data_IF_145568035231
#
_entry.id   IF_145568035231
#
_cell.length_a   1.000
_cell.length_b   1.000
_cell.length_c   1.000
_cell.angle_alpha   90.00
_cell.angle_beta   90.00
_cell.angle_gamma   90.00
#
_symmetry.space_group_name_H-M   'P 1'
#
loop_
_entity.id
_entity.type
_entity.pdbx_description
1 polymer ?
#
# COMPACT_ATOMS: atom_id res chain seq x y z
N UNK A 1 3.89 -12.10 -12.70
CA UNK A 1 2.25 -11.26 -12.30
C UNK A 1 2.56 -9.53 -13.07
N UNK A 2 2.00 -8.69 -13.72
CA UNK A 2 1.73 -7.69 -14.09
C UNK A 2 0.95 -7.13 -13.33
N UNK A 3 1.87 -5.53 -13.33
CA UNK A 3 0.96 -4.42 -12.59
C UNK A 3 1.35 -3.16 -13.24
N UNK A 4 0.56 -2.09 -13.15
CA UNK A 4 0.15 -1.15 -13.56
C UNK A 4 1.68 -0.39 -13.09
N UNK A 5 1.64 0.57 -13.86
CA UNK A 5 2.95 1.60 -13.60
C UNK A 5 2.56 2.81 -14.21
N UNK A 6 3.10 4.01 -13.84
CA UNK A 6 3.07 5.38 -14.26
C UNK A 6 3.61 5.47 -15.33
N UNK A 7 3.45 6.70 -16.76
CA UNK A 7 4.35 6.84 -17.80
C UNK A 7 4.19 5.31 -18.89
N UNK A 8 3.23 5.21 -18.93
CA UNK A 8 3.67 4.34 -19.84
C UNK A 8 3.83 3.23 -19.84
N UNK A 9 4.50 2.57 -18.37
CA UNK A 9 5.05 1.31 -17.98
C UNK A 9 4.44 0.33 -17.39
N UNK A 10 4.87 -0.51 -17.27
CA UNK A 10 4.56 -1.70 -16.29
C UNK A 10 5.67 -2.13 -15.72
N UNK A 11 4.91 -2.78 -14.60
CA UNK A 11 6.13 -3.97 -13.76
C UNK A 11 5.56 -4.94 -14.01
N UNK A 12 6.70 -5.62 -14.34
CA UNK A 12 6.60 -7.35 -14.32
C UNK A 12 7.09 -8.03 -13.07
N UNK A 13 6.81 -9.01 -12.60
CA UNK A 13 7.58 -9.93 -11.52
C UNK A 13 7.61 -11.22 -11.94
N UNK A 14 8.19 -11.67 -12.09
CA UNK A 14 8.89 -13.22 -12.63
C UNK A 14 9.64 -13.60 -11.67
N UNK A 15 10.06 -15.01 -11.40
CA UNK A 15 10.59 -15.41 -10.53
C UNK A 15 11.23 -14.43 -9.07
N UNK A 16 12.47 -14.39 -9.33
CA UNK A 16 12.69 -13.12 -7.87
C UNK A 16 13.19 -12.05 -8.44
N UNK A 17 12.69 -11.50 -9.67
CA UNK A 17 13.03 -10.19 -9.93
C UNK A 17 11.71 -9.61 -10.15
N UNK A 18 11.95 -7.93 -9.61
CA UNK A 18 10.79 -7.04 -10.26
C UNK A 18 11.15 -5.98 -11.61
N UNK A 19 10.98 -6.39 -12.60
CA UNK A 19 11.21 -5.61 -13.53
C UNK A 19 9.93 -4.31 -14.42
N UNK A 20 10.69 -3.37 -14.45
CA UNK A 20 10.33 -1.92 -15.01
C UNK A 20 9.72 -1.92 -16.41
N UNK A 21 9.29 -2.35 -16.99
CA UNK A 21 9.43 -2.21 -18.76
C UNK A 21 8.34 -1.10 -19.26
N UNK A 22 9.23 -0.39 -20.33
CA UNK A 22 8.42 1.03 -20.90
C UNK A 22 8.04 0.59 -22.33
N UNK A 23 6.80 0.53 -22.18
CA UNK A 23 6.21 0.16 -23.13
C UNK A 23 6.24 0.75 -24.67
N UNK A 24 6.65 1.67 -24.94
CA UNK A 24 6.63 2.91 -25.85
C UNK A 24 8.45 2.64 -26.15
N UNK A 25 9.70 2.40 -25.36
CA UNK A 25 10.64 1.99 -25.80
C UNK A 25 10.66 0.29 -25.98
N UNK A 26 9.96 -0.41 -25.40
CA UNK A 26 10.03 -1.95 -25.64
C UNK A 26 10.94 -2.72 -24.71
N UNK A 27 11.34 -2.20 -23.90
CA UNK A 27 12.46 -2.15 -23.14
C UNK A 27 12.61 -2.40 -21.62
N UNK A 28 13.26 -3.51 -20.94
CA UNK A 28 13.40 -3.51 -19.62
C UNK A 28 13.99 -1.82 -18.63
N UNK A 29 13.98 -0.71 -18.51
CA UNK A 29 14.70 0.16 -17.97
C UNK A 29 14.86 -0.02 -16.41
N UNK A 30 14.74 -0.92 -15.54
CA UNK A 30 15.12 -0.83 -14.31
C UNK A 30 14.60 -2.14 -13.90
N UNK A 31 15.45 -2.74 -13.16
CA UNK A 31 15.30 -4.28 -12.02
C UNK A 31 15.25 -4.07 -10.86
N UNK A 32 14.48 -4.90 -9.82
CA UNK A 32 15.30 -5.33 -8.88
C UNK A 32 15.09 -6.91 -8.30
N UNK A 33 15.80 -7.10 -7.35
CA UNK A 33 15.66 -8.44 -7.10
C UNK A 33 14.86 -8.75 -5.75
N UNK A 34 13.53 -9.51 -5.89
CA UNK A 34 12.79 -9.21 -5.08
C UNK A 34 11.86 -10.72 -5.32
N UNK A 35 11.53 -11.43 -4.45
CA UNK A 35 10.75 -12.29 -4.67
C UNK A 35 9.19 -12.56 -4.06
N UNK A 36 8.34 -13.36 -4.15
CA UNK A 36 7.30 -13.38 -4.09
C UNK A 36 6.32 -11.96 -3.89
N UNK A 37 6.36 -11.13 -5.00
CA UNK A 37 5.39 -10.04 -5.12
C UNK A 37 4.23 -10.23 -4.83
N UNK A 38 3.24 -10.00 -4.42
CA UNK A 38 1.67 -9.86 -3.85
C UNK A 38 1.19 -8.75 -4.84
N UNK A 39 1.74 -7.31 -4.04
CA UNK A 39 0.54 -6.56 -4.70
C UNK A 39 1.28 -5.32 -4.78
N UNK A 40 0.97 -4.30 -5.58
CA UNK A 40 1.83 -3.16 -5.66
C UNK A 40 0.76 -1.91 -5.84
N UNK A 41 1.29 -0.95 -4.87
CA UNK A 41 0.87 0.54 -5.05
C UNK A 41 1.53 1.52 -5.42
N UNK A 42 0.95 2.40 -5.83
CA UNK A 42 1.29 4.07 -6.40
C UNK A 42 0.65 4.88 -5.62
N UNK A 43 1.97 5.65 -4.90
CA UNK A 43 1.26 6.80 -4.60
C UNK A 43 0.69 7.82 -5.56
N UNK A 44 -0.41 8.80 -4.80
CA UNK A 44 -1.05 9.35 -5.56
C UNK A 44 -0.20 10.51 -6.39
N UNK A 45 0.83 11.12 -6.56
CA UNK A 45 2.10 11.79 -7.16
C UNK A 45 2.67 10.40 -8.18
N UNK A 46 2.69 9.58 -8.36
CA UNK A 46 3.48 8.30 -9.09
C UNK A 46 5.09 8.85 -8.44
N UNK A 47 5.25 9.07 -7.48
CA UNK A 47 6.76 9.20 -6.96
C UNK A 47 7.48 7.90 -6.53
N UNK A 48 6.46 7.26 -5.64
CA UNK A 48 7.00 6.17 -5.18
C UNK A 48 5.88 4.78 -5.03
N UNK A 49 6.94 3.59 -5.24
CA UNK A 49 5.50 2.64 -4.96
C UNK A 49 5.74 1.25 -3.38
N UNK A 50 4.95 1.00 -3.12
CA UNK A 50 4.96 -0.08 -1.83
C UNK A 50 4.84 -1.23 -2.86
N UNK A 51 5.78 -1.94 -2.70
CA UNK A 51 5.69 -3.62 -2.92
C UNK A 51 5.23 -4.49 -1.37
N UNK A 52 4.72 -5.28 -2.15
CA UNK A 52 4.44 -5.82 -1.16
C UNK A 52 4.42 -7.47 -1.36
N UNK A 53 5.54 -8.53 -0.65
CA UNK A 53 5.74 -9.94 -0.38
C UNK A 53 4.80 -10.76 0.09
N UNK A 54 5.33 -11.56 -0.03
CA UNK A 54 4.88 -12.79 1.15
C UNK A 54 5.16 -11.95 2.90
N UNK A 55 6.52 -11.52 3.07
CA UNK A 55 7.30 -11.45 4.61
C UNK A 55 7.68 -10.31 4.83
N UNK A 56 7.72 -9.12 3.31
CA UNK A 56 8.05 -7.52 3.65
C UNK A 56 7.43 -6.90 2.97
N UNK A 57 7.61 -5.54 3.09
CA UNK A 57 6.97 -4.33 2.03
C UNK A 57 8.26 -3.76 2.14
N UNK A 58 8.49 -3.34 0.90
CA UNK A 58 9.46 -2.63 0.34
C UNK A 58 8.56 -1.27 -0.11
N UNK A 59 9.20 0.11 -0.14
CA UNK A 59 8.93 1.72 -0.77
C UNK A 59 10.32 1.84 -1.07
N UNK A 60 10.11 2.13 -2.89
CA UNK A 60 10.39 2.19 -3.95
C UNK A 60 10.29 3.45 -4.42
N UNK A 61 11.21 3.88 -5.24
CA UNK A 61 11.27 5.16 -5.96
C UNK A 61 10.72 4.70 -7.80
N UNK A 62 10.79 5.75 -8.33
CA UNK A 62 10.48 5.71 -9.82
C UNK A 62 11.60 4.61 -10.40
N UNK A 63 12.62 4.69 -9.75
CA UNK A 63 13.68 3.27 -10.62
C UNK A 63 13.80 2.66 -10.09
N UNK A 64 13.28 2.18 -9.02
CA UNK A 64 13.05 0.93 -8.14
C UNK A 64 14.05 0.81 -7.33
N UNK A 65 14.68 2.15 -6.97
CA UNK A 65 15.79 2.02 -5.86
C UNK A 65 15.11 1.58 -4.24
N UNK A 66 15.58 1.09 -3.45
CA UNK A 66 14.63 0.76 -2.07
C UNK A 66 15.08 2.19 -1.35
N UNK A 67 13.72 2.48 -1.15
CA UNK A 67 14.25 3.89 -0.18
C UNK A 67 13.88 3.29 1.13
N UNK A 68 13.12 1.96 1.62
CA UNK A 68 12.43 1.85 3.03
C UNK A 68 12.11 0.15 2.96
N UNK A 69 11.98 -0.83 3.82
CA UNK A 69 11.81 -1.86 3.70
C UNK A 69 11.19 -2.26 5.00
N UNK A 70 10.39 -3.02 5.26
CA UNK A 70 9.69 -3.50 6.64
C UNK A 70 9.00 -4.63 6.44
N UNK A 71 9.75 -5.72 7.49
CA UNK A 71 9.60 -7.04 8.00
C UNK A 71 8.03 -7.13 7.98
N UNK A 72 6.86 -7.65 7.53
CA UNK A 72 5.72 -7.63 7.80
C UNK A 72 5.14 -9.22 7.92
N UNK A 73 5.07 -10.08 8.88
CA UNK A 73 4.79 -11.13 9.09
C UNK A 73 3.14 -12.19 8.49
N UNK A 74 2.66 -11.30 8.66
CA UNK A 74 1.00 -11.24 9.12
C UNK A 74 0.66 -10.85 7.20
N UNK A 75 -0.20 -11.43 6.85
CA UNK A 75 -0.82 -11.32 5.41
C UNK A 75 -1.73 -10.11 5.38
N UNK A 76 -1.18 -9.46 4.59
CA UNK A 76 -1.51 -7.92 3.62
C UNK A 76 -2.80 -8.35 3.30
N UNK A 77 -4.11 -7.90 3.75
CA UNK A 77 -5.21 -7.90 3.20
C UNK A 77 -5.71 -7.14 2.01
N UNK A 78 -5.26 -5.81 2.66
CA UNK A 78 -5.33 -4.61 1.30
C UNK A 78 -4.03 -3.28 2.13
N UNK A 79 -4.28 -2.54 1.29
CA UNK A 79 -3.37 -1.00 1.51
C UNK A 79 -3.52 -0.01 0.65
N UNK A 80 -3.54 1.50 0.76
CA UNK A 80 -4.03 2.13 0.11
C UNK A 80 -3.05 3.42 1.07
N UNK A 81 -2.49 4.63 -0.35
CA UNK A 81 -1.81 5.88 0.66
C UNK A 81 -3.00 6.64 0.85
N UNK A 82 -2.55 7.42 2.31
CA UNK A 82 -3.03 8.57 2.26
C UNK A 82 -2.84 10.15 1.85
N UNK A 83 -3.22 11.38 1.99
CA UNK A 83 -3.32 12.60 1.58
C UNK A 83 -1.91 12.83 1.52
N UNK A 84 -0.83 12.28 2.94
CA UNK A 84 0.16 13.25 3.07
C UNK A 84 1.44 11.56 2.78
N UNK A 85 1.23 10.82 1.76
CA UNK A 85 1.88 9.79 1.28
C UNK A 85 2.53 9.21 2.31
N UNK A 86 1.64 8.53 3.42
CA UNK A 86 1.61 7.41 4.43
C UNK A 86 0.76 6.36 4.00
N UNK A 87 1.46 4.94 4.04
CA UNK A 87 0.91 3.88 3.55
C UNK A 87 0.09 3.23 4.42
N UNK A 88 -1.59 3.21 4.27
CA UNK A 88 -2.10 2.48 5.65
C UNK A 88 -2.53 1.04 4.84
N UNK A 89 -2.67 0.30 5.58
CA UNK A 89 -2.72 -1.29 5.38
C UNK A 89 -3.31 -2.21 6.18
N UNK A 90 -3.67 -3.07 5.59
CA UNK A 90 -4.70 -4.36 6.87
C UNK A 90 -4.12 -5.50 7.08
N UNK A 91 -4.07 -6.25 8.06
CA UNK A 91 -3.82 -7.97 8.30
C UNK A 91 -5.28 -8.55 8.51
N UNK A 92 -5.31 -8.86 9.29
CA UNK A 92 -5.98 -10.29 9.79
C UNK A 92 -6.81 -9.59 11.04
N UNK A 93 -5.64 -8.76 11.57
CA UNK A 93 -5.93 -8.92 13.17
C UNK A 93 -5.81 -7.21 13.47
N UNK A 94 -4.79 -6.33 12.25
CA UNK A 94 -4.72 -4.99 12.75
C UNK A 94 -4.91 -4.29 11.56
N UNK A 95 -5.17 -2.86 11.72
CA UNK A 95 -4.60 -1.41 10.60
C UNK A 95 -3.76 -1.30 11.33
N UNK A 96 -2.89 -0.86 10.13
CA UNK A 96 -1.05 -0.62 10.45
C UNK A 96 -1.13 0.55 9.61
N UNK A 97 0.46 1.20 9.74
CA UNK A 97 0.53 2.09 8.80
C UNK A 97 2.19 2.65 8.26
N UNK A 98 2.76 2.80 8.07
CA UNK A 98 4.05 3.23 7.19
C UNK A 98 4.38 4.54 6.71
N UNK A 99 5.26 5.52 7.55
CA UNK A 99 5.84 6.49 6.32
C UNK A 99 6.74 5.94 5.02
N UNK A 100 6.26 6.72 4.03
CA UNK A 100 7.23 5.90 2.81
C UNK A 100 8.73 6.05 3.51
N UNK A 101 9.73 7.36 4.02
CA UNK A 101 10.54 8.13 4.47
C UNK A 101 10.99 7.64 5.95
N UNK A 102 12.22 6.99 6.45
CA UNK A 102 12.26 6.99 7.56
C UNK A 102 12.01 4.98 8.20
N UNK A 103 12.21 4.76 9.51
CA UNK A 103 11.51 3.79 9.79
C UNK A 103 10.47 3.90 11.06
N UNK A 104 9.51 5.01 10.60
CA UNK A 104 8.37 5.34 11.25
C UNK A 104 7.43 4.30 10.85
N UNK A 105 6.56 3.39 11.60
CA UNK A 105 5.55 2.39 11.35
C UNK A 105 4.55 2.19 12.70
N UNK A 106 3.86 1.96 12.51
CA UNK A 106 2.71 1.92 13.95
C UNK A 106 1.47 0.97 13.94
N UNK A 107 0.65 0.75 14.51
CA UNK A 107 -0.67 0.33 14.35
C UNK A 107 -1.54 1.31 14.69
N UNK A 108 -2.39 1.11 13.69
CA UNK A 108 -3.50 2.28 14.58
C UNK A 108 -4.51 1.02 15.53
N UNK A 109 -5.13 0.18 15.18
CA UNK A 109 -6.26 -0.61 16.01
C UNK A 109 -6.20 -1.77 15.87
N UNK A 110 -6.04 -2.54 16.55
CA UNK A 110 -6.81 -4.06 16.77
C UNK A 110 -7.97 -4.17 15.94
N UNK A 111 -8.34 -5.17 14.83
CA UNK A 111 -9.58 -5.06 14.32
C UNK A 111 -9.82 -7.30 14.56
N UNK A 112 -11.22 -7.24 14.84
CA UNK A 112 -11.42 -8.94 15.32
C UNK A 112 -11.90 -9.49 14.31
N UNK A 113 -12.21 -8.88 13.03
CA UNK A 113 -12.71 -9.15 11.58
C UNK A 113 -11.57 -8.45 10.95
N UNK A 114 -11.38 -9.36 9.40
CA UNK A 114 -10.95 -8.72 8.55
C UNK A 114 -11.18 -7.30 7.96
N UNK A 115 -10.57 -6.50 7.74
CA UNK A 115 -11.19 -5.25 6.68
C UNK A 115 -10.46 -4.63 6.09
N UNK A 116 -10.90 -4.58 4.69
CA UNK A 116 -10.33 -3.42 3.75
C UNK A 116 -9.99 -2.34 3.36
N UNK A 117 -9.07 -1.40 2.94
CA UNK A 117 -8.45 -0.60 3.60
C UNK A 117 -8.76 -0.18 1.79
N UNK A 118 -9.42 0.83 1.55
CA UNK A 118 -9.51 1.30 -0.01
C UNK A 118 -9.02 2.53 -0.02
N UNK A 119 -9.66 3.35 0.73
CA UNK A 119 -9.35 5.11 0.87
C UNK A 119 -9.11 5.65 2.43
N UNK A 120 -7.79 6.46 2.35
CA UNK A 120 -7.61 6.86 3.97
C UNK A 120 -8.02 8.88 3.62
N UNK A 121 -8.73 9.19 4.13
CA UNK A 121 -8.50 10.57 3.87
C UNK A 121 -8.32 10.97 5.33
N UNK A 122 -7.55 11.87 5.25
CA UNK A 122 -7.08 12.47 6.53
C UNK A 122 -7.75 14.30 6.43
N UNK A 123 -8.86 14.50 6.66
CA UNK A 123 -9.79 15.04 7.16
C UNK A 123 -9.58 15.67 8.45
N UNK A 124 -8.18 15.87 8.74
CA UNK A 124 -7.26 15.85 10.23
C UNK A 124 -6.83 16.32 10.61
N UNK A 125 -6.10 17.82 10.22
CA UNK A 125 -5.46 18.68 10.50
C UNK A 125 -5.70 19.57 11.49
N UNK A 126 -7.05 19.69 11.98
CA UNK A 126 -7.23 20.81 12.57
C UNK A 126 -8.81 19.96 14.39
N UNK A 127 -8.40 19.22 14.98
CA UNK A 127 -9.21 18.52 16.20
C UNK A 127 -8.11 17.71 16.18
N UNK A 128 -8.57 17.97 17.62
CA UNK A 128 -7.57 17.38 18.81
C UNK A 128 -8.06 15.73 18.80
N UNK A 129 -6.86 15.12 18.59
CA UNK A 129 -5.68 13.76 18.20
C UNK A 129 -6.42 12.57 18.45
N UNK A 130 -7.77 12.24 19.20
CA UNK A 130 -7.73 11.13 19.56
C UNK A 130 -9.81 10.69 19.31
N UNK A 131 -10.06 11.84 19.39
CA UNK A 131 -11.85 11.35 19.13
C UNK A 131 -12.11 10.96 17.62
N UNK A 132 -11.31 11.84 16.65
CA UNK A 132 -11.45 12.30 15.33
C UNK A 132 -10.74 10.70 13.95
N UNK A 133 -9.68 9.93 14.49
CA UNK A 133 -9.54 8.98 14.43
C UNK A 133 -10.25 8.11 14.70
N UNK A 134 -11.47 7.59 15.45
CA UNK A 134 -12.25 7.05 15.66
C UNK A 134 -13.86 6.86 14.19
N UNK A 135 -13.70 8.55 14.21
CA UNK A 135 -15.06 8.86 13.43
C UNK A 135 -14.45 8.41 12.20
N UNK A 136 -12.93 8.55 11.88
CA UNK A 136 -12.62 8.14 10.31
C UNK A 136 -12.91 6.89 10.01
N UNK A 137 -12.12 5.94 11.11
CA UNK A 137 -12.54 4.58 10.81
C UNK A 137 -13.90 4.46 10.93
N UNK A 138 -14.92 4.86 11.69
CA UNK A 138 -16.41 4.17 11.80
C UNK A 138 -16.96 4.60 10.36
N UNK A 139 -16.41 5.43 9.23
CA UNK A 139 -16.84 6.12 8.64
C UNK A 139 -16.48 5.31 7.34
N UNK A 140 -15.38 4.85 7.63
CA UNK A 140 -14.61 3.55 5.91
C UNK A 140 -14.91 2.08 6.64
N UNK A 141 -15.27 2.06 7.50
CA UNK A 141 -15.82 0.71 7.96
C UNK A 141 -17.66 0.78 7.56
N UNK A 142 -18.70 1.74 7.38
CA UNK A 142 -19.55 2.11 7.49
C UNK A 142 -19.77 1.93 5.77
N UNK A 143 -18.91 2.35 4.75
CA UNK A 143 -18.99 2.34 3.56
C UNK A 143 -18.52 0.97 2.75
N UNK A 144 -17.38 0.53 3.67
CA UNK A 144 -17.24 -1.23 3.02
C UNK A 144 -18.82 -1.92 3.33
N UNK A 145 -19.06 -1.98 4.74
CA UNK A 145 -20.00 -2.69 4.52
C UNK A 145 -21.44 -2.36 3.75
N UNK A 146 -21.90 -1.33 3.14
CA UNK A 146 -22.25 -1.01 2.45
C UNK A 146 -22.33 -1.59 0.75
N UNK A 147 -20.90 -1.64 0.82
CA UNK A 147 -20.50 -2.41 -0.70
C UNK A 147 -20.77 -3.91 -1.23
N UNK A 148 -20.44 -4.96 0.28
CA UNK A 148 -20.98 -5.72 0.68
C UNK A 148 -21.88 -6.55 0.44
N UNK A 149 -23.34 -5.52 0.63
CA UNK A 149 -24.94 -5.89 0.61
C UNK A 149 -25.21 -5.78 -1.11
N UNK A 150 -24.48 -5.57 -1.67
CA UNK A 150 -24.82 -5.65 -3.05
C UNK A 150 -24.32 -6.71 -3.72
N UNK A 151 -23.72 -7.82 -3.23
CA UNK A 151 -22.84 -8.58 -3.68
C UNK A 151 -23.79 -10.32 -3.50
N UNK A 152 -24.69 -10.35 -2.13
CA UNK A 152 -26.05 -11.43 -2.66
C UNK A 152 -26.97 -11.40 -3.36
#
# INVERSE_FOLDING_TARGET
MIYPAPLGKILVAADDTLFLYDLSAKRVVYELSVSDVRRVYWNPAFSHCVVITKTSIYVLDRQLAVINQQKESSKIKSGCFDEQNSFVYSTSTHIKYMFLEGKTSGTFKSIDEPVYVAFVSILLTLLPLLANQIAVMRKLFSLHRDEEAWHD
#
